data_IF_118205141881
#
_entry.id   IF_118205141881
#
_cell.length_a   1.000
_cell.length_b   1.000
_cell.length_c   1.000
_cell.angle_alpha   90.00
_cell.angle_beta   90.00
_cell.angle_gamma   90.00
#
_symmetry.space_group_name_H-M   'P 1'
#
loop_
_entity.id
_entity.type
_entity.pdbx_description
1 polymer ?
#
# COMPACT_ATOMS: atom_id res chain seq x y z
N UNK A 1 0.78 -46.34 -8.43
CA UNK A 1 0.92 -45.05 -9.17
C UNK A 1 1.15 -43.90 -7.97
N UNK A 2 1.77 -42.91 -7.92
CA UNK A 2 2.77 -41.92 -7.35
C UNK A 2 1.82 -41.30 -6.67
N UNK A 3 2.15 -40.94 -4.98
CA UNK A 3 1.63 -39.81 -3.81
C UNK A 3 2.43 -38.71 -4.13
N UNK A 4 1.88 -37.67 -4.60
CA UNK A 4 2.47 -36.44 -4.89
C UNK A 4 2.57 -35.49 -2.93
N UNK A 5 3.44 -35.75 -2.38
CA UNK A 5 3.88 -35.11 -1.08
C UNK A 5 4.06 -33.81 -1.59
N UNK A 6 2.95 -33.03 -1.23
CA UNK A 6 2.99 -31.34 -1.07
C UNK A 6 4.01 -31.04 0.37
N UNK A 7 5.00 -30.52 -0.02
CA UNK A 7 6.47 -30.21 0.66
C UNK A 7 5.93 -28.53 1.32
N UNK A 8 5.07 -28.56 2.14
CA UNK A 8 5.07 -27.28 2.46
C UNK A 8 6.41 -26.82 3.17
N UNK A 9 7.34 -25.91 2.32
CA UNK A 9 8.55 -25.04 2.78
C UNK A 9 8.44 -24.32 3.65
N UNK A 10 7.86 -24.07 4.68
CA UNK A 10 8.20 -23.33 6.36
C UNK A 10 9.22 -22.79 6.44
N UNK A 11 9.70 -21.83 5.62
CA UNK A 11 11.23 -20.79 5.54
C UNK A 11 10.96 -20.40 7.14
N UNK A 12 11.17 -21.06 7.81
CA UNK A 12 11.55 -20.46 9.01
C UNK A 12 13.13 -19.85 9.36
N UNK A 13 13.19 -18.98 9.22
CA UNK A 13 14.23 -17.45 9.54
C UNK A 13 13.64 -17.33 10.75
N UNK A 14 14.36 -17.99 11.98
CA UNK A 14 14.27 -16.96 13.32
C UNK A 14 15.52 -16.86 13.51
N UNK A 15 15.49 -15.83 12.89
CA UNK A 15 16.78 -14.52 12.90
C UNK A 15 16.50 -14.04 14.60
N UNK A 16 17.34 -13.73 15.19
CA UNK A 16 16.68 -13.05 16.77
C UNK A 16 17.04 -11.83 16.77
N UNK A 17 17.38 -11.18 15.42
CA UNK A 17 16.95 -9.64 15.26
C UNK A 17 15.29 -9.53 14.90
N UNK A 18 14.44 -10.25 14.67
CA UNK A 18 12.96 -10.39 14.59
C UNK A 18 12.34 -9.99 15.52
N UNK A 19 12.72 -11.00 16.96
CA UNK A 19 12.18 -10.83 18.21
C UNK A 19 12.45 -9.72 18.74
N UNK A 20 12.95 -8.63 18.16
CA UNK A 20 12.96 -7.29 18.73
C UNK A 20 11.96 -6.06 18.71
N UNK A 21 11.15 -6.49 16.98
CA UNK A 21 10.26 -5.74 16.53
C UNK A 21 8.69 -5.73 16.67
N UNK A 22 8.12 -5.56 17.33
CA UNK A 22 6.23 -5.66 17.02
C UNK A 22 6.21 -4.95 15.58
N UNK A 23 5.76 -6.02 14.52
CA UNK A 23 4.84 -5.71 13.90
C UNK A 23 3.62 -6.24 13.27
N UNK A 24 2.72 -5.55 13.16
CA UNK A 24 1.27 -6.62 12.56
C UNK A 24 0.24 -5.72 11.99
N UNK A 25 -0.38 -5.83 11.01
CA UNK A 25 -1.24 -5.39 10.33
C UNK A 25 -2.18 -4.99 11.19
N UNK A 26 -2.86 -4.09 10.68
CA UNK A 26 -3.74 -3.12 11.51
C UNK A 26 -5.21 -2.98 10.43
N UNK A 27 -6.14 -2.60 10.62
CA UNK A 27 -7.35 -2.41 10.18
C UNK A 27 -7.12 -0.89 9.19
N UNK A 28 -7.03 -1.20 8.06
CA UNK A 28 -7.18 -0.43 6.98
C UNK A 28 -8.04 0.89 6.62
N UNK A 29 -9.13 0.65 7.65
CA UNK A 29 -10.59 1.14 7.46
C UNK A 29 -10.87 2.03 9.02
N UNK A 30 -9.88 2.26 9.70
CA UNK A 30 -9.90 2.86 11.21
C UNK A 30 -9.20 3.48 11.03
N UNK A 31 -8.83 5.15 12.03
CA UNK A 31 -8.24 5.59 12.16
C UNK A 31 -7.16 5.48 12.13
N UNK A 32 -6.11 5.71 11.34
CA UNK A 32 -4.53 5.92 11.65
C UNK A 32 -3.66 6.59 12.79
N UNK A 33 -3.95 6.01 13.95
CA UNK A 33 -3.00 6.64 14.84
C UNK A 33 -2.32 5.60 15.93
N UNK A 34 -1.32 5.75 16.86
CA UNK A 34 -0.80 5.62 17.86
C UNK A 34 -1.58 4.29 18.36
N UNK A 35 -2.29 4.71 18.70
CA UNK A 35 -3.23 3.80 19.62
C UNK A 35 -3.76 2.72 18.97
N UNK A 36 -3.38 1.99 17.82
CA UNK A 36 -4.12 1.53 16.66
C UNK A 36 -3.79 -0.04 16.98
N UNK A 37 -4.81 -1.13 17.19
CA UNK A 37 -4.48 -2.05 17.11
C UNK A 37 -4.29 -3.51 16.32
N UNK A 38 -3.76 -4.28 16.68
CA UNK A 38 -3.58 -5.77 15.48
C UNK A 38 -4.92 -5.86 14.96
N UNK A 39 -5.01 -6.03 13.70
CA UNK A 39 -6.21 -6.72 13.04
C UNK A 39 -6.41 -7.96 13.78
N UNK A 40 -7.69 -8.34 14.31
CA UNK A 40 -8.07 -9.64 15.07
C UNK A 40 -7.58 -9.67 16.02
N UNK A 41 -7.32 -8.76 16.60
CA UNK A 41 -7.17 -8.81 18.48
C UNK A 41 -5.73 -9.03 18.46
N UNK A 42 -4.91 -9.88 18.03
CA UNK A 42 -3.88 -10.27 18.12
C UNK A 42 -2.86 -9.83 17.07
N UNK A 43 -1.30 -9.54 17.09
CA UNK A 43 0.00 -9.46 16.60
C UNK A 43 -0.29 -10.56 15.20
N UNK A 44 0.02 -9.74 13.73
CA UNK A 44 0.12 -11.05 12.97
C UNK A 44 0.83 -9.78 11.88
N UNK A 45 2.00 -10.88 11.49
CA UNK A 45 2.71 -10.00 10.31
C UNK A 45 2.41 -10.41 8.50
N UNK A 46 1.12 -10.66 8.40
CA UNK A 46 0.39 -11.07 7.35
C UNK A 46 -0.41 -10.25 7.10
N UNK A 47 -0.25 -9.45 6.01
CA UNK A 47 -1.46 -9.10 4.63
C UNK A 47 -2.01 -9.90 4.19
N UNK A 48 -3.21 -10.07 4.25
CA UNK A 48 -3.88 -11.33 3.55
C UNK A 48 -4.96 -10.48 2.79
N UNK A 49 -4.75 -10.48 1.33
CA UNK A 49 -5.52 -9.48 0.26
C UNK A 49 -5.84 -10.13 -0.96
N UNK A 50 -7.10 -9.35 -1.43
CA UNK A 50 -7.52 -9.79 -2.62
C UNK A 50 -7.92 -9.22 -3.68
N UNK A 51 -7.64 -8.48 -4.93
CA UNK A 51 -7.85 -7.84 -5.42
C UNK A 51 -8.11 -8.84 -7.17
N UNK A 52 -9.18 -7.45 -8.10
CA UNK A 52 -9.14 -7.88 -9.65
C UNK A 52 -7.88 -7.61 -10.29
N UNK A 53 -7.54 -7.64 -11.70
CA UNK A 53 -6.26 -7.71 -12.52
C UNK A 53 -6.71 -6.03 -12.62
N UNK A 54 -5.99 -5.57 -12.59
CA UNK A 54 -6.13 -3.50 -12.79
C UNK A 54 -6.27 -2.85 -11.03
N UNK A 55 -7.00 -3.89 -9.93
CA UNK A 55 -7.22 -2.66 -9.14
C UNK A 55 -5.90 -2.63 -8.34
N UNK A 56 -6.36 -1.75 -7.33
CA UNK A 56 -5.12 -1.14 -6.40
C UNK A 56 -5.75 -1.42 -5.23
N UNK A 57 -4.91 -2.38 -4.75
CA UNK A 57 -5.69 -2.97 -2.65
C UNK A 57 -4.69 -2.49 -1.66
N UNK A 58 -5.07 -2.08 -0.79
CA UNK A 58 -3.97 -1.50 0.41
C UNK A 58 -4.58 -2.41 1.51
N UNK A 59 -3.20 -2.14 2.02
CA UNK A 59 -3.08 -2.97 3.46
C UNK A 59 -2.09 -1.63 4.71
N UNK A 60 -2.61 -2.01 5.66
CA UNK A 60 -1.85 -0.55 6.73
C UNK A 60 -0.81 -1.23 7.69
N UNK A 61 0.09 -1.54 8.50
CA UNK A 61 0.96 -1.79 9.78
C UNK A 61 1.55 -0.83 10.25
N UNK A 62 1.41 -1.48 11.55
CA UNK A 62 2.56 -0.61 12.41
C UNK A 62 3.94 -1.15 12.56
N UNK A 63 4.69 -0.23 13.15
CA UNK A 63 6.30 -1.10 13.22
C UNK A 63 6.50 -0.60 14.51
N UNK A 64 6.51 -0.77 15.38
CA UNK A 64 7.43 -0.88 16.88
C UNK A 64 8.41 -1.42 17.62
N UNK A 65 9.90 -0.96 17.45
CA UNK A 65 11.27 -1.53 17.49
C UNK A 65 11.09 -1.80 19.16
N UNK A 66 11.96 -2.60 19.56
CA UNK A 66 12.19 -2.53 21.57
C UNK A 66 13.34 -2.14 21.73
N UNK A 67 14.15 -1.62 20.39
CA UNK A 67 15.13 -1.29 20.52
C UNK A 67 15.69 0.67 19.64
N UNK A 68 16.69 0.94 19.64
CA UNK A 68 16.72 1.91 18.53
C UNK A 68 17.46 1.27 16.69
N UNK A 69 16.51 1.51 16.22
CA UNK A 69 17.34 1.50 14.64
C UNK A 69 17.47 2.52 14.49
N UNK A 70 18.59 2.14 13.23
CA UNK A 70 19.28 3.35 12.14
C UNK A 70 19.04 3.02 11.45
N UNK A 71 19.19 4.06 9.97
CA UNK A 71 19.08 4.09 8.87
C UNK A 71 18.20 3.03 8.35
N UNK A 72 16.78 3.25 8.47
CA UNK A 72 15.51 2.38 8.95
C UNK A 72 14.65 2.45 7.05
N UNK A 73 14.94 1.73 6.24
CA UNK A 73 14.04 1.60 5.35
C UNK A 73 13.31 0.35 5.00
N UNK A 74 12.11 0.83 4.33
CA UNK A 74 11.15 -0.44 4.20
C UNK A 74 11.05 -0.61 2.87
N UNK A 75 11.08 -1.85 2.10
CA UNK A 75 10.85 -1.73 0.38
C UNK A 75 10.07 -3.03 0.36
N UNK A 76 8.95 -3.40 -0.30
CA UNK A 76 8.16 -4.30 -1.12
C UNK A 76 9.08 -4.70 -2.12
N UNK A 77 8.48 -6.28 -2.09
CA UNK A 77 9.04 -6.86 -2.79
C UNK A 77 8.21 -7.73 -3.85
N UNK A 78 9.06 -8.20 -5.08
CA UNK A 78 7.89 -8.95 -5.96
C UNK A 78 7.08 -10.07 -5.02
N UNK A 79 5.87 -10.10 -5.90
CA UNK A 79 4.84 -11.19 -5.36
C UNK A 79 4.66 -12.31 -6.40
N UNK A 80 5.06 -12.73 -5.97
CA UNK A 80 5.42 -15.07 -6.71
C UNK A 80 4.24 -15.82 -6.47
N UNK A 81 3.72 -16.25 -7.89
CA UNK A 81 2.63 -17.45 -7.35
C UNK A 81 2.93 -18.19 -9.13
N UNK A 82 2.35 -19.07 -8.58
CA UNK A 82 2.43 -20.69 -10.37
C UNK A 82 1.77 -19.54 -11.29
N UNK A 83 1.03 -18.13 -11.37
CA UNK A 83 0.10 -17.61 -12.37
C UNK A 83 0.91 -16.90 -13.07
N UNK A 84 2.17 -16.06 -12.00
CA UNK A 84 3.70 -15.32 -12.29
C UNK A 84 4.13 -14.35 -11.59
N UNK A 85 4.17 -13.34 -11.93
CA UNK A 85 5.44 -12.58 -10.80
C UNK A 85 4.24 -10.79 -10.86
N UNK A 86 4.06 -10.18 -9.89
CA UNK A 86 3.53 -8.60 -9.68
C UNK A 86 4.70 -8.63 -9.40
N UNK A 87 5.78 -7.48 -10.08
CA UNK A 87 7.13 -7.11 -9.97
C UNK A 87 7.23 -6.65 -8.36
N UNK A 88 8.10 -5.82 -7.55
CA UNK A 88 8.39 -5.13 -6.76
C UNK A 88 8.06 -3.52 -7.03
N UNK A 89 8.24 -2.83 -8.15
CA UNK A 89 7.79 -1.85 -8.69
C UNK A 89 6.15 -1.51 -8.46
N UNK A 90 5.41 -2.40 -8.10
CA UNK A 90 3.96 -2.50 -8.00
C UNK A 90 3.63 -2.35 -6.33
N UNK A 91 4.69 -2.77 -5.55
CA UNK A 91 4.42 -3.01 -4.02
C UNK A 91 4.66 -2.00 -3.49
N UNK A 92 4.32 -0.81 -3.01
CA UNK A 92 4.56 0.35 -2.84
C UNK A 92 4.82 0.92 -1.25
N UNK A 93 5.39 0.87 -0.44
CA UNK A 93 4.90 1.41 1.49
C UNK A 93 5.41 2.88 1.08
N UNK A 94 4.81 3.44 1.83
CA UNK A 94 4.36 4.62 2.13
C UNK A 94 4.68 4.87 3.68
N UNK A 95 5.23 6.19 4.41
CA UNK A 95 4.94 6.17 5.83
C UNK A 95 3.53 7.17 5.92
N UNK A 96 2.76 6.46 7.19
CA UNK A 96 1.45 7.43 7.61
C UNK A 96 1.65 8.75 8.10
N UNK A 97 1.47 9.79 7.81
CA UNK A 97 1.84 10.94 8.54
C UNK A 97 0.83 11.99 8.60
N UNK A 98 0.68 12.52 9.88
CA UNK A 98 -0.21 13.74 10.65
C UNK A 98 -0.11 14.63 9.77
N UNK A 99 -1.05 15.39 8.72
CA UNK A 99 -0.76 17.09 8.19
C UNK A 99 -1.57 17.50 8.73
N UNK A 100 -0.48 18.72 9.84
CA UNK A 100 -1.43 19.71 10.11
C UNK A 100 -2.46 20.16 11.54
N UNK A 101 -2.22 18.59 12.01
CA UNK A 101 -3.40 18.00 12.64
C UNK A 101 -4.62 18.36 12.29
N UNK A 102 -5.22 17.57 13.22
CA UNK A 102 -7.18 17.14 12.91
C UNK A 102 -7.24 16.19 11.97
N UNK A 103 -7.12 14.90 12.57
CA UNK A 103 -7.55 13.67 11.82
C UNK A 103 -7.24 13.40 10.46
N UNK A 104 -6.35 14.76 9.59
CA UNK A 104 -5.94 14.25 8.39
C UNK A 104 -4.81 13.36 8.16
N UNK A 105 -4.69 12.84 7.66
CA UNK A 105 -3.36 11.32 7.55
C UNK A 105 -3.23 11.79 5.97
N UNK A 106 -1.96 12.12 5.60
CA UNK A 106 -1.32 11.75 4.14
C UNK A 106 0.12 10.38 4.13
N UNK A 107 -0.07 10.53 3.01
CA UNK A 107 0.77 8.99 2.67
C UNK A 107 1.93 9.78 1.96
N UNK A 108 2.74 9.83 2.54
CA UNK A 108 4.29 10.04 2.28
C UNK A 108 4.98 8.87 2.20
N UNK A 109 6.11 8.95 0.41
CA UNK A 109 7.09 8.21 0.37
C UNK A 109 8.15 7.66 0.98
N UNK A 110 8.68 7.09 1.52
CA UNK A 110 10.05 6.36 2.06
C UNK A 110 11.16 6.76 0.79
N UNK A 111 11.36 8.09 0.82
CA UNK A 111 12.52 8.72 0.14
C UNK A 111 13.98 8.75 0.31
N UNK A 112 14.04 8.46 1.94
CA UNK A 112 15.34 8.48 2.71
C UNK A 112 15.20 7.65 3.80
N UNK A 113 16.14 7.10 4.02
CA UNK A 113 16.04 6.48 5.73
C UNK A 113 15.91 7.07 6.84
N UNK A 114 15.66 6.84 7.58
CA UNK A 114 15.09 7.84 8.78
C UNK A 114 15.19 6.58 10.15
N UNK A 115 15.73 7.53 11.37
CA UNK A 115 16.04 6.51 12.65
C UNK A 115 14.54 6.45 13.26
N UNK A 116 14.66 5.29 14.16
CA UNK A 116 13.50 5.20 14.83
C UNK A 116 13.71 5.06 16.23
N UNK A 117 13.44 5.67 17.23
CA UNK A 117 13.45 5.36 18.84
C UNK A 117 13.67 3.89 19.11
N UNK A 118 13.78 3.58 20.13
CA UNK A 118 13.14 2.76 20.96
C UNK A 118 11.51 2.59 21.20
N UNK A 119 11.04 1.99 21.34
CA UNK A 119 9.75 1.81 21.72
C UNK A 119 8.43 2.80 20.79
N UNK A 120 9.20 3.56 19.60
CA UNK A 120 8.22 4.23 18.98
C UNK A 120 7.55 3.33 18.22
N UNK A 121 6.27 4.17 18.07
CA UNK A 121 5.10 3.16 16.37
C UNK A 121 5.26 4.11 15.94
N UNK A 122 5.34 3.98 14.75
CA UNK A 122 4.93 4.62 13.52
C UNK A 122 3.92 3.54 12.67
N UNK A 123 3.71 4.50 11.86
CA UNK A 123 2.30 3.56 10.89
C UNK A 123 2.85 3.46 9.29
N UNK A 124 2.81 2.60 8.71
CA UNK A 124 2.39 2.51 7.43
C UNK A 124 1.96 2.12 6.19
N UNK A 125 1.32 2.14 5.12
CA UNK A 125 0.75 2.33 4.54
C UNK A 125 1.23 0.88 3.24
N UNK A 126 0.69 0.37 2.73
CA UNK A 126 1.05 -0.78 1.42
C UNK A 126 0.32 -0.65 0.48
N UNK A 127 -0.07 0.15 -0.81
CA UNK A 127 -0.58 -0.52 -1.95
C UNK A 127 0.16 -1.50 -3.27
N UNK A 128 -0.69 -2.53 -3.02
CA UNK A 128 0.03 -3.33 -4.57
C UNK A 128 -1.16 -2.56 -5.44
N UNK A 129 -0.43 -2.65 -6.88
CA UNK A 129 -1.11 -1.90 -7.97
C UNK A 129 -0.70 -3.48 -8.57
N UNK A 130 -2.32 -4.23 -8.76
CA UNK A 130 -2.24 -5.43 -9.43
C UNK A 130 -2.29 -4.95 -11.44
N UNK A 131 -1.48 -5.50 -11.86
CA UNK A 131 -0.99 -5.34 -13.22
C UNK A 131 -2.42 -5.99 -13.83
N UNK A 132 -2.81 -5.51 -15.14
CA UNK A 132 -4.45 -5.57 -15.42
C UNK A 132 -4.21 -7.14 -16.79
N UNK A 133 -2.98 -6.88 -16.84
CA UNK A 133 -2.99 -8.51 -17.39
C UNK A 133 -2.36 -9.39 -16.39
N UNK A 134 -1.96 -9.71 -15.04
CA UNK A 134 -1.81 -10.31 -14.45
C UNK A 134 -3.44 -11.46 -14.17
N UNK A 135 -2.68 -12.59 -13.96
CA UNK A 135 -3.91 -14.14 -14.11
C UNK A 135 -3.85 -14.45 -12.95
N UNK A 136 -5.24 -15.14 -12.91
CA UNK A 136 -5.84 -15.19 -11.43
C UNK A 136 -4.90 -15.77 -10.74
N UNK A 137 -4.70 -15.89 -9.15
CA UNK A 137 -4.36 -17.04 -8.82
C UNK A 137 -3.52 -16.41 -7.36
N UNK A 138 -3.00 -17.07 -6.93
CA UNK A 138 -2.28 -16.50 -5.20
C UNK A 138 -0.90 -16.12 -5.46
N UNK A 139 -0.40 -15.09 -5.09
CA UNK A 139 0.82 -14.28 -5.53
C UNK A 139 1.17 -14.35 -3.75
N UNK A 140 2.49 -14.42 -3.35
CA UNK A 140 3.15 -14.18 -2.21
C UNK A 140 4.73 -13.48 -2.72
N UNK A 141 4.22 -12.56 -1.54
CA UNK A 141 5.77 -12.06 -1.56
C UNK A 141 6.27 -11.12 0.22
N UNK A 142 6.83 -10.15 -0.09
CA UNK A 142 7.29 -9.68 1.88
C UNK A 142 7.68 -8.28 1.34
N UNK A 143 7.59 -7.07 2.42
CA UNK A 143 8.05 -6.14 2.49
C UNK A 143 9.02 -5.95 3.62
N UNK A 144 10.61 -5.52 2.90
CA UNK A 144 11.36 -6.01 4.10
C UNK A 144 11.30 -4.65 4.88
N UNK A 145 11.91 -4.46 5.86
CA UNK A 145 12.51 -3.72 7.08
C UNK A 145 13.94 -4.09 7.13
N UNK A 146 14.28 -2.70 6.61
CA UNK A 146 16.05 -2.87 7.07
C UNK A 146 16.56 -1.97 8.07
N UNK A 147 17.42 -1.96 8.29
CA UNK A 147 18.33 -1.13 9.43
C UNK A 147 19.34 -1.11 9.07
N UNK A 148 20.13 -0.15 8.89
CA UNK A 148 21.93 -0.05 8.15
C UNK A 148 21.75 -1.04 7.38
N UNK A 149 20.77 -0.88 5.69
CA UNK A 149 20.95 -2.33 5.05
C UNK A 149 20.37 -3.80 5.11
N UNK A 150 20.71 -4.09 6.80
CA UNK A 150 20.42 -5.07 6.82
C UNK A 150 18.34 -5.85 7.62
N UNK A 151 18.30 -6.75 6.58
CA UNK A 151 17.15 -7.17 6.99
C UNK A 151 16.51 -6.94 8.44
N UNK A 152 15.72 -7.00 9.51
CA UNK A 152 15.50 -6.47 10.85
C UNK A 152 14.01 -7.15 10.78
N UNK A 153 13.25 -6.57 9.90
CA UNK A 153 11.30 -7.18 9.92
C UNK A 153 10.89 -7.48 8.60
N UNK A 154 10.26 -8.24 8.51
CA UNK A 154 9.10 -8.78 7.53
C UNK A 154 7.60 -8.58 7.62
N UNK A 155 7.16 -7.97 6.34
CA UNK A 155 5.31 -7.81 6.49
C UNK A 155 4.95 -8.69 5.35
N UNK A 156 4.59 -10.50 5.43
CA UNK A 156 4.57 -10.98 4.45
C UNK A 156 3.05 -9.97 3.51
N UNK A 157 3.10 -10.96 2.19
CA UNK A 157 2.03 -10.25 1.94
C UNK A 157 1.20 -11.91 0.95
N UNK A 158 0.09 -11.92 1.14
CA UNK A 158 -0.29 -13.11 0.87
C UNK A 158 -1.58 -12.27 -0.42
N UNK A 159 -1.32 -12.12 -1.62
CA UNK A 159 -2.37 -11.65 -2.71
C UNK A 159 -3.32 -12.81 -3.35
N UNK A 160 -4.49 -12.61 -3.45
CA UNK A 160 -5.12 -13.61 -4.50
C UNK A 160 -5.78 -12.59 -5.78
N UNK A 161 -5.18 -12.93 -6.70
CA UNK A 161 -6.08 -12.28 -8.07
C UNK A 161 -6.66 -12.85 -7.88
N UNK A 162 -8.25 -12.45 -8.04
CA UNK A 162 -9.98 -12.80 -8.81
C UNK A 162 -9.72 -13.17 -10.10
N UNK A 163 -10.50 -13.97 -10.58
CA UNK A 163 -11.02 -13.92 -11.80
C UNK A 163 -12.06 -13.43 -12.16
N UNK A 164 -11.72 -11.92 -12.15
CA UNK A 164 -13.20 -10.89 -12.40
C UNK A 164 -12.64 -9.82 -12.67
N UNK A 165 -13.19 -9.17 -13.67
CA UNK A 165 -12.84 -7.99 -14.32
C UNK A 165 -13.63 -6.87 -14.19
N UNK A 166 -12.97 -5.56 -12.92
CA UNK A 166 -13.69 -4.20 -12.57
C UNK A 166 -14.16 -3.75 -13.96
N UNK A 167 -15.75 -3.02 -13.56
CA UNK A 167 -16.15 -2.51 -14.65
C UNK A 167 -15.73 -0.85 -14.11
N UNK A 168 -16.02 -0.29 -15.12
CA UNK A 168 -15.58 1.52 -14.97
C UNK A 168 -17.32 1.61 -14.12
N UNK A 169 -16.92 2.74 -13.65
CA UNK A 169 -17.90 3.29 -12.60
C UNK A 169 -19.31 3.58 -13.64
N UNK A 170 -20.84 3.36 -13.84
CA UNK A 170 -21.61 3.75 -14.60
C UNK A 170 -22.14 5.05 -14.84
N UNK A 171 -21.22 5.95 -13.49
CA UNK A 171 -21.35 7.34 -13.00
C UNK A 171 -20.20 7.98 -13.07
N UNK A 172 -20.15 9.42 -13.15
CA UNK A 172 -18.85 10.06 -13.46
C UNK A 172 -18.47 10.50 -11.52
N UNK A 173 -17.36 9.96 -10.95
CA UNK A 173 -16.63 10.29 -9.94
C UNK A 173 -15.52 11.03 -10.34
N UNK A 174 -15.73 12.35 -9.07
CA UNK A 174 -15.01 13.32 -9.20
C UNK A 174 -14.67 14.01 -8.44
N UNK A 175 -13.30 14.60 -7.93
CA UNK A 175 -12.97 15.49 -7.20
C UNK A 175 -12.82 17.11 -7.55
N UNK A 176 -13.12 18.21 -7.10
CA UNK A 176 -12.54 19.53 -6.99
C UNK A 176 -11.55 19.91 -6.75
N UNK A 177 -10.67 20.53 -8.29
CA UNK A 177 -9.52 20.10 -8.57
C UNK A 177 -8.73 21.18 -9.10
N UNK A 178 -8.19 22.27 -8.49
CA UNK A 178 -7.94 23.90 -8.88
C UNK A 178 -6.47 23.16 -9.84
N UNK A 179 -5.89 22.36 -9.95
CA UNK A 179 -4.32 21.68 -10.47
C UNK A 179 -3.48 22.31 -10.78
N UNK A 180 -1.79 22.23 -10.52
CA UNK A 180 -0.91 22.60 -10.48
C UNK A 180 -0.78 23.20 -11.96
N UNK A 181 0.05 24.46 -12.25
CA UNK A 181 0.62 25.28 -13.41
C UNK A 181 1.45 24.25 -14.16
N UNK A 182 2.30 23.32 -13.48
CA UNK A 182 3.28 22.50 -14.33
C UNK A 182 2.46 21.11 -14.80
N UNK A 183 3.13 20.90 -15.80
CA UNK A 183 1.87 19.96 -16.93
C UNK A 183 2.69 18.46 -16.60
N UNK A 184 3.74 18.37 -16.11
CA UNK A 184 4.14 16.46 -15.61
C UNK A 184 3.61 16.50 -14.02
N UNK A 185 3.34 17.58 -13.27
CA UNK A 185 2.79 17.15 -12.07
C UNK A 185 1.51 17.35 -12.24
N UNK A 186 0.34 18.11 -12.76
CA UNK A 186 -1.01 17.75 -13.77
C UNK A 186 -1.20 16.48 -14.20
N UNK A 187 0.11 15.82 -14.74
CA UNK A 187 -0.47 14.33 -15.63
C UNK A 187 -0.19 13.45 -14.46
N UNK A 188 0.72 13.63 -13.55
CA UNK A 188 0.68 12.88 -12.40
C UNK A 188 -0.31 12.60 -11.43
N UNK A 189 -0.85 14.36 -10.97
CA UNK A 189 -2.30 13.92 -10.37
C UNK A 189 -3.32 13.35 -11.09
N UNK A 190 -3.62 13.70 -12.21
CA UNK A 190 -4.60 13.05 -13.30
C UNK A 190 -4.42 11.59 -13.39
N UNK A 191 -3.20 10.88 -13.79
CA UNK A 191 -3.36 9.78 -13.11
C UNK A 191 -3.73 8.89 -11.98
N UNK A 192 -2.90 9.09 -10.73
CA UNK A 192 -3.40 9.12 -9.10
C UNK A 192 -4.96 9.14 -9.23
N UNK A 193 -5.77 9.92 -10.07
CA UNK A 193 -6.90 10.04 -9.51
C UNK A 193 -7.88 9.12 -10.56
N UNK A 194 -7.26 8.68 -11.46
CA UNK A 194 -7.91 7.91 -12.83
C UNK A 194 -7.63 6.52 -11.99
N UNK A 195 -6.24 5.77 -11.22
CA UNK A 195 -5.72 4.88 -11.06
C UNK A 195 -6.85 4.65 -9.54
N UNK A 196 -7.35 5.23 -8.60
CA UNK A 196 -8.60 5.35 -7.84
C UNK A 196 -9.94 5.48 -8.46
N UNK A 197 -10.02 5.26 -9.55
CA UNK A 197 -11.34 5.24 -9.68
C UNK A 197 -12.42 6.49 -9.89
N UNK A 198 -11.72 7.65 -10.02
CA UNK A 198 -12.20 9.02 -10.80
C UNK A 198 -12.29 9.15 -11.71
N UNK A 199 -12.80 9.62 -12.80
CA UNK A 199 -13.39 9.55 -14.19
C UNK A 199 -13.99 10.86 -14.66
N UNK A 200 -13.99 12.00 -13.76
CA UNK A 200 -14.02 13.20 -13.98
C UNK A 200 -13.13 14.06 -13.11
N UNK A 201 -12.77 15.39 -13.53
CA UNK A 201 -12.28 16.48 -12.90
C UNK A 201 -13.69 17.04 -12.48
N UNK A 202 -13.81 17.22 -11.09
CA UNK A 202 -15.41 18.62 -10.89
C UNK A 202 -14.98 19.63 -11.15
N UNK A 203 -15.64 20.22 -11.76
CA UNK A 203 -15.65 22.10 -11.90
C UNK A 203 -15.79 22.86 -10.59
N UNK A 204 -14.78 23.07 -10.56
CA UNK A 204 -15.39 24.44 -9.55
C UNK A 204 -15.91 25.75 -10.03
N UNK A 205 -17.01 25.83 -9.13
CA UNK A 205 -18.21 26.85 -9.26
C UNK A 205 -18.96 26.95 -11.04
N UNK A 206 -20.29 26.74 -10.65
CA UNK A 206 -21.03 27.31 -11.65
C UNK A 206 -21.34 26.76 -13.07
N UNK A 207 -21.03 25.60 -13.66
CA UNK A 207 -20.77 25.30 -14.48
C UNK A 207 -22.29 24.77 -15.74
N UNK A 208 -22.33 25.52 -16.07
CA UNK A 208 -23.86 25.15 -17.40
C UNK A 208 -23.35 24.71 -18.41
N UNK A 209 -24.44 23.98 -18.91
CA UNK A 209 -24.56 23.13 -20.43
C UNK A 209 -25.00 24.16 -21.35
N UNK A 210 -24.71 24.34 -22.64
CA UNK A 210 -23.64 24.04 -22.97
C UNK A 210 -22.40 24.79 -22.43
N UNK A 211 -20.50 24.11 -22.18
CA UNK A 211 -19.83 24.64 -21.35
C UNK A 211 -19.03 26.44 -22.88
N UNK A 212 -18.98 27.22 -22.40
CA UNK A 212 -18.14 28.27 -22.98
C UNK A 212 -16.82 28.18 -22.51
N UNK A 213 -15.80 29.03 -22.94
CA UNK A 213 -14.88 29.43 -23.02
C UNK A 213 -14.18 30.44 -21.55
N UNK A 214 -15.55 31.03 -21.23
CA UNK A 214 -15.97 31.66 -20.19
C UNK A 214 -16.00 31.35 -18.83
N UNK A 215 -16.39 30.13 -18.87
CA UNK A 215 -16.79 29.07 -17.32
C UNK A 215 -15.47 28.56 -16.92
N UNK A 216 -13.95 28.97 -16.96
CA UNK A 216 -13.12 28.94 -15.99
C UNK A 216 -12.41 29.69 -15.26
N UNK A 217 -12.78 30.86 -14.73
CA UNK A 217 -12.34 31.69 -14.21
C UNK A 217 -12.45 31.47 -12.35
#
# INVERSE_FOLDING_TARGET
>A
MRHAAIALLLLTFCDAAFAQIDLYVTDTMAAQDKSIKPLGGRPNAVATLFAAPGEVEPASFALQPKERLTGVMIAGGDLKGPAGTIPAANVRVRSVEGFHGQGRDILMDLGRTWDMPAWSKELFWVTVTVPADSRPGTYKGVCTVASDSRPVARLAIELEVLPIALQEPPYALGFNYSGPKDPAVLAAHLNDMRDHGMTVVGPLYDFHLPITDDDTS
#
